data_IF_954523393606
#
_entry.id   IF_954523393606
#
_cell.length_a   1.000
_cell.length_b   1.000
_cell.length_c   1.000
_cell.angle_alpha   90.00
_cell.angle_beta   90.00
_cell.angle_gamma   90.00
#
_symmetry.space_group_name_H-M   'P 1'
#
loop_
_entity.id
_entity.type
_entity.pdbx_description
1 polymer ?
#
# COMPACT_ATOMS: atom_id res chain seq x y z
N UNK A 1 -54.93 -56.40 -4.16
CA UNK A 1 -54.11 -55.14 -3.65
C UNK A 1 -54.34 -54.18 -5.25
N UNK A 2 -54.36 -52.50 -4.65
CA UNK A 2 -54.19 -51.83 -5.54
C UNK A 2 -53.01 -51.22 -6.10
N UNK A 3 -52.83 -50.70 -7.31
CA UNK A 3 -51.50 -51.09 -7.39
C UNK A 3 -50.10 -49.94 -6.76
N UNK A 4 -49.12 -50.13 -6.48
CA UNK A 4 -48.26 -49.27 -5.79
C UNK A 4 -48.24 -47.90 -6.89
N UNK A 5 -48.63 -46.99 -6.58
CA UNK A 5 -48.70 -45.60 -7.20
C UNK A 5 -46.81 -45.15 -7.56
N UNK A 6 -46.69 -45.20 -8.80
CA UNK A 6 -45.50 -44.79 -9.01
C UNK A 6 -44.89 -43.20 -8.20
N UNK A 7 -43.69 -43.28 -7.78
CA UNK A 7 -42.90 -42.37 -7.13
C UNK A 7 -42.91 -40.82 -7.73
N UNK A 8 -42.78 -39.81 -7.24
CA UNK A 8 -43.44 -38.19 -7.70
C UNK A 8 -41.89 -38.51 -8.76
N UNK A 9 -41.07 -38.92 -8.50
CA UNK A 9 -39.54 -38.79 -9.13
C UNK A 9 -39.67 -39.34 -10.77
N UNK A 10 -40.33 -40.80 -10.19
CA UNK A 10 -40.54 -41.80 -11.61
C UNK A 10 -41.30 -41.05 -12.49
N UNK A 11 -42.14 -40.22 -12.00
CA UNK A 11 -43.55 -39.27 -12.90
C UNK A 11 -42.49 -38.04 -13.61
N UNK A 12 -41.97 -37.31 -12.65
CA UNK A 12 -40.71 -36.36 -13.11
C UNK A 12 -40.06 -37.22 -14.39
N UNK A 13 -39.16 -38.06 -14.24
CA UNK A 13 -38.09 -38.31 -15.48
C UNK A 13 -39.63 -39.01 -16.75
N UNK A 14 -40.28 -39.82 -16.28
CA UNK A 14 -40.66 -40.11 -17.32
C UNK A 14 -41.93 -38.95 -18.33
N UNK A 15 -42.13 -38.08 -17.89
CA UNK A 15 -42.57 -36.92 -18.24
C UNK A 15 -41.42 -36.52 -19.29
N UNK A 16 -40.21 -35.80 -18.46
CA UNK A 16 -38.68 -34.96 -18.85
C UNK A 16 -38.87 -36.03 -20.27
N UNK A 17 -38.61 -37.46 -20.31
CA UNK A 17 -38.01 -37.89 -21.22
C UNK A 17 -39.10 -38.06 -22.36
N UNK A 18 -40.19 -38.13 -22.30
CA UNK A 18 -41.40 -38.06 -23.14
C UNK A 18 -41.49 -36.34 -24.11
N UNK A 19 -40.89 -35.12 -22.83
CA UNK A 19 -40.56 -34.09 -23.66
C UNK A 19 -39.51 -34.05 -24.21
N UNK A 20 -37.86 -34.74 -23.76
CA UNK A 20 -36.80 -35.33 -24.66
C UNK A 20 -37.06 -35.95 -26.28
N UNK A 21 -37.73 -36.51 -26.23
CA UNK A 21 -38.28 -37.59 -26.92
C UNK A 21 -38.78 -36.73 -28.11
N UNK A 22 -39.77 -36.05 -27.85
CA UNK A 22 -40.81 -35.06 -28.88
C UNK A 22 -40.39 -34.13 -29.14
N UNK A 23 -39.55 -33.19 -28.30
CA UNK A 23 -39.13 -31.75 -28.96
C UNK A 23 -39.76 -30.67 -29.05
N UNK A 24 -41.37 -30.85 -28.54
CA UNK A 24 -42.06 -30.37 -28.43
C UNK A 24 -42.33 -28.96 -27.83
N UNK A 25 -42.87 -27.94 -28.10
CA UNK A 25 -42.87 -26.74 -27.17
C UNK A 25 -44.44 -27.06 -26.34
N UNK A 26 -44.92 -27.35 -25.19
CA UNK A 26 -46.28 -27.38 -24.55
C UNK A 26 -46.69 -26.09 -23.93
N UNK A 27 -47.58 -25.68 -23.81
CA UNK A 27 -47.98 -25.01 -23.01
C UNK A 27 -49.48 -25.68 -22.06
N UNK A 28 -50.06 -24.94 -20.78
CA UNK A 28 -50.52 -25.65 -19.80
C UNK A 28 -51.88 -26.82 -20.51
N UNK A 29 -52.45 -25.93 -21.89
CA UNK A 29 -53.06 -27.14 -22.50
C UNK A 29 -52.45 -27.94 -22.73
N UNK A 30 -51.55 -27.87 -24.16
CA UNK A 30 -50.93 -28.53 -24.65
C UNK A 30 -50.35 -29.80 -23.77
N UNK A 31 -50.12 -29.80 -22.45
CA UNK A 31 -48.96 -30.59 -21.69
C UNK A 31 -49.75 -31.46 -21.58
N UNK A 32 -51.34 -31.49 -20.86
CA UNK A 32 -52.09 -32.50 -20.69
C UNK A 32 -52.18 -33.67 -21.67
N UNK A 33 -51.56 -33.13 -23.07
CA UNK A 33 -51.73 -34.46 -24.14
C UNK A 33 -50.85 -35.39 -23.52
N UNK A 34 -49.94 -35.24 -23.04
CA UNK A 34 -48.80 -36.33 -22.12
C UNK A 34 -49.13 -37.06 -21.14
N UNK A 35 -50.48 -36.70 -20.96
CA UNK A 35 -50.83 -37.71 -19.93
C UNK A 35 -51.19 -39.09 -20.61
N UNK A 36 -51.84 -38.98 -21.98
CA UNK A 36 -51.95 -40.62 -22.61
C UNK A 36 -50.63 -41.32 -22.81
N UNK A 37 -49.51 -40.56 -23.13
CA UNK A 37 -48.71 -41.10 -23.59
C UNK A 37 -47.56 -41.52 -22.65
N UNK A 38 -47.13 -40.81 -21.17
CA UNK A 38 -46.45 -41.00 -19.96
C UNK A 38 -47.42 -41.61 -18.60
N UNK A 39 -48.69 -41.84 -18.82
CA UNK A 39 -49.43 -42.40 -17.60
C UNK A 39 -49.80 -41.59 -16.59
N UNK A 40 -49.62 -40.35 -16.31
CA UNK A 40 -49.88 -39.67 -15.63
C UNK A 40 -50.78 -38.66 -15.76
N UNK A 41 -51.89 -38.46 -14.77
CA UNK A 41 -52.94 -37.61 -14.28
C UNK A 41 -52.67 -36.53 -14.87
N UNK A 42 -53.47 -36.01 -15.79
CA UNK A 42 -53.83 -34.58 -16.34
C UNK A 42 -53.58 -33.49 -15.35
N UNK A 43 -54.21 -33.84 -14.27
CA UNK A 43 -54.74 -32.95 -13.36
C UNK A 43 -53.21 -32.74 -12.10
N UNK A 44 -52.02 -33.76 -12.45
CA UNK A 44 -50.43 -33.48 -11.70
C UNK A 44 -49.37 -33.39 -13.07
N UNK A 45 -50.08 -33.42 -14.23
CA UNK A 45 -48.74 -32.92 -15.09
C UNK A 45 -48.67 -31.87 -14.93
N UNK A 46 -49.39 -30.78 -14.85
CA UNK A 46 -49.11 -29.53 -14.94
C UNK A 46 -47.95 -28.97 -13.41
N UNK A 47 -48.40 -29.77 -12.44
CA UNK A 47 -47.78 -29.47 -11.41
C UNK A 47 -45.99 -30.15 -11.68
N UNK A 48 -45.94 -31.02 -12.25
CA UNK A 48 -45.06 -32.02 -12.69
C UNK A 48 -43.72 -30.89 -13.11
N UNK A 49 -44.79 -30.48 -14.32
CA UNK A 49 -43.78 -29.75 -15.67
C UNK A 49 -43.57 -28.41 -14.66
N UNK A 50 -43.91 -27.84 -13.91
CA UNK A 50 -43.18 -26.74 -13.33
C UNK A 50 -42.48 -26.88 -12.22
N UNK A 51 -42.36 -28.55 -11.44
CA UNK A 51 -41.23 -28.71 -10.56
C UNK A 51 -40.41 -29.06 -11.59
N UNK A 52 -40.14 -29.39 -12.68
CA UNK A 52 -39.40 -29.71 -13.29
C UNK A 52 -38.54 -28.55 -14.01
N UNK A 53 -39.30 -27.62 -13.61
CA UNK A 53 -39.23 -26.04 -14.52
C UNK A 53 -38.47 -25.32 -13.32
N UNK A 54 -38.54 -25.45 -12.26
CA UNK A 54 -38.70 -25.05 -11.29
C UNK A 54 -37.01 -25.49 -10.58
N UNK A 55 -36.55 -27.01 -11.07
CA UNK A 55 -34.78 -27.43 -10.65
C UNK A 55 -34.59 -27.16 -11.91
N UNK A 56 -35.01 -26.42 -13.40
CA UNK A 56 -34.19 -25.78 -14.14
C UNK A 56 -33.66 -26.94 -15.62
N UNK A 57 -34.38 -28.04 -15.03
CA UNK A 57 -34.61 -29.54 -16.22
C UNK A 57 -35.37 -28.91 -16.99
N UNK A 58 -36.40 -28.32 -16.97
CA UNK A 58 -36.87 -27.95 -18.11
C UNK A 58 -37.29 -26.76 -18.88
N UNK A 59 -37.16 -25.68 -19.66
CA UNK A 59 -37.01 -24.70 -20.27
C UNK A 59 -38.36 -23.80 -19.82
N UNK A 60 -39.12 -22.75 -19.04
CA UNK A 60 -40.09 -22.51 -19.38
C UNK A 60 -40.12 -20.17 -19.49
N UNK A 61 -40.76 -20.37 -20.03
CA UNK A 61 -41.36 -18.86 -20.95
C UNK A 61 -41.96 -18.56 -20.08
N UNK A 62 -42.97 -17.40 -20.33
CA UNK A 62 -44.33 -16.94 -19.84
C UNK A 62 -44.41 -15.77 -21.31
N UNK A 63 -45.32 -16.01 -22.32
CA UNK A 63 -45.47 -15.01 -23.27
C UNK A 63 -47.09 -14.78 -23.14
N UNK A 64 -47.13 -13.70 -22.99
CA UNK A 64 -48.58 -12.58 -22.48
C UNK A 64 -49.38 -13.50 -21.59
N UNK A 65 -50.19 -14.08 -21.72
CA UNK A 65 -51.01 -15.08 -20.44
C UNK A 65 -50.54 -16.13 -19.92
N UNK A 66 -49.95 -16.89 -21.24
CA UNK A 66 -49.49 -18.37 -21.01
C UNK A 66 -48.03 -18.33 -20.91
N UNK A 67 -47.99 -19.44 -20.12
CA UNK A 67 -46.19 -20.29 -19.92
C UNK A 67 -46.17 -21.33 -20.57
N UNK A 68 -45.07 -21.07 -21.50
CA UNK A 68 -44.57 -22.10 -22.37
C UNK A 68 -43.25 -23.20 -21.96
N UNK A 69 -43.08 -24.30 -22.04
CA UNK A 69 -42.28 -25.58 -21.85
C UNK A 69 -42.06 -25.86 -22.69
N UNK A 70 -40.65 -26.61 -22.81
CA UNK A 70 -39.41 -27.04 -23.84
C UNK A 70 -38.48 -27.52 -23.04
N UNK A 71 -37.92 -28.71 -23.51
CA UNK A 71 -36.75 -29.45 -23.57
C UNK A 71 -35.85 -29.50 -24.87
N UNK A 72 -34.78 -29.66 -24.94
CA UNK A 72 -34.26 -29.85 -26.17
C UNK A 72 -32.62 -30.83 -26.01
N UNK A 73 -33.01 -32.02 -26.84
CA UNK A 73 -31.46 -32.32 -26.40
C UNK A 73 -30.26 -31.95 -26.46
N UNK A 74 -30.03 -30.94 -27.56
CA UNK A 74 -29.31 -29.93 -28.07
C UNK A 74 -28.77 -28.60 -26.81
N UNK A 75 -29.60 -28.90 -25.53
CA UNK A 75 -28.94 -27.84 -24.76
C UNK A 75 -27.87 -27.62 -24.17
N UNK A 76 -27.53 -28.57 -23.69
CA UNK A 76 -26.35 -29.18 -22.72
C UNK A 76 -25.62 -29.25 -23.81
N UNK A 77 -25.56 -29.48 -24.89
CA UNK A 77 -24.40 -29.27 -25.78
C UNK A 77 -23.66 -27.85 -25.90
N UNK A 78 -25.14 -27.08 -26.62
CA UNK A 78 -25.00 -25.52 -26.69
C UNK A 78 -24.20 -25.05 -25.50
N UNK A 79 -24.59 -24.95 -24.51
CA UNK A 79 -24.15 -24.42 -22.85
C UNK A 79 -22.76 -25.30 -23.39
N UNK A 80 -22.52 -26.24 -22.86
CA UNK A 80 -20.61 -26.67 -23.22
C UNK A 80 -19.64 -25.89 -24.13
N UNK A 81 -20.47 -25.59 -25.26
CA UNK A 81 -19.78 -25.10 -26.58
C UNK A 81 -19.78 -23.89 -26.00
N UNK A 82 -20.32 -22.75 -25.82
CA UNK A 82 -20.94 -22.03 -25.19
C UNK A 82 -19.49 -21.06 -24.27
N UNK A 83 -20.11 -22.35 -23.32
CA UNK A 83 -18.39 -22.32 -22.25
C UNK A 83 -17.66 -22.54 -22.71
N UNK A 84 -17.30 -23.49 -23.52
CA UNK A 84 -15.81 -23.44 -24.17
C UNK A 84 -15.45 -22.76 -25.49
N UNK A 85 -16.40 -21.83 -25.86
CA UNK A 85 -15.88 -20.28 -26.81
C UNK A 85 -15.29 -19.45 -25.82
N UNK A 86 -16.35 -19.26 -25.18
CA UNK A 86 -15.88 -17.86 -23.58
C UNK A 86 -14.45 -18.16 -23.11
N UNK A 87 -13.97 -19.11 -22.46
CA UNK A 87 -12.89 -20.01 -22.08
C UNK A 87 -11.71 -20.07 -22.98
N UNK A 88 -11.98 -20.40 -24.19
CA UNK A 88 -10.64 -20.01 -25.62
C UNK A 88 -10.67 -18.79 -25.93
N UNK A 89 -11.46 -17.57 -25.50
CA UNK A 89 -10.91 -16.48 -26.24
C UNK A 89 -10.52 -15.93 -24.77
N UNK A 90 -11.15 -15.66 -23.85
CA UNK A 90 -10.21 -15.47 -22.47
C UNK A 90 -9.06 -16.02 -22.42
N UNK A 91 -8.62 -17.63 -22.71
CA UNK A 91 -7.26 -17.83 -22.95
C UNK A 91 -5.97 -17.04 -24.62
N UNK A 92 -7.04 -17.06 -25.09
CA UNK A 92 -6.20 -16.25 -26.28
C UNK A 92 -5.71 -14.69 -26.26
N UNK A 93 -6.50 -14.26 -25.25
CA UNK A 93 -6.13 -12.91 -24.55
C UNK A 93 -5.47 -12.39 -23.63
N UNK A 94 -5.40 -13.37 -22.74
CA UNK A 94 -4.24 -14.05 -22.01
C UNK A 94 -2.99 -14.50 -22.06
N UNK A 95 -2.83 -15.24 -22.78
CA UNK A 95 -1.58 -15.40 -23.65
C UNK A 95 -0.96 -14.11 -24.59
N UNK A 96 -1.92 -13.49 -25.70
CA UNK A 96 -1.55 -12.69 -25.51
C UNK A 96 -0.75 -11.51 -24.72
N UNK A 97 -1.72 -10.73 -23.58
CA UNK A 97 -1.18 -10.12 -22.69
C UNK A 97 0.28 -10.86 -22.22
N UNK A 98 -0.14 -11.82 -21.75
CA UNK A 98 1.70 -12.43 -21.35
C UNK A 98 2.61 -12.46 -22.10
N UNK A 99 2.76 -12.28 -23.58
CA UNK A 99 3.37 -12.04 -24.80
C UNK A 99 4.00 -10.78 -24.23
N UNK A 100 3.00 -9.45 -24.35
CA UNK A 100 3.26 -8.17 -24.23
C UNK A 100 4.09 -7.91 -23.16
N UNK A 101 3.93 -8.24 -21.88
CA UNK A 101 4.51 -8.34 -20.70
C UNK A 101 5.81 -9.12 -20.54
N UNK A 102 5.83 -10.61 -21.31
CA UNK A 102 7.34 -10.78 -21.33
C UNK A 102 8.14 -9.96 -22.72
N UNK A 103 7.84 -9.06 -23.49
CA UNK A 103 8.40 -8.36 -24.39
C UNK A 103 8.80 -7.30 -23.23
N UNK A 104 8.17 -6.95 -23.19
CA UNK A 104 8.58 -5.68 -21.91
C UNK A 104 9.18 -5.98 -21.04
N UNK A 105 9.53 -6.52 -20.84
CA UNK A 105 10.55 -7.33 -19.25
C UNK A 105 11.71 -7.53 -19.82
N UNK A 106 11.61 -8.17 -21.24
CA UNK A 106 12.95 -8.52 -21.59
C UNK A 106 13.52 -6.87 -22.21
N UNK A 107 12.86 -5.79 -23.05
CA UNK A 107 12.85 -4.73 -23.15
C UNK A 107 13.60 -4.38 -22.02
N UNK A 108 12.99 -3.81 -20.70
CA UNK A 108 13.40 -3.49 -19.54
C UNK A 108 14.78 -4.00 -18.91
N UNK A 109 14.75 -5.44 -19.02
CA UNK A 109 16.20 -6.42 -19.29
C UNK A 109 17.52 -5.39 -19.66
N UNK A 110 17.30 -5.48 -20.41
CA UNK A 110 17.92 -5.09 -21.90
C UNK A 110 18.85 -3.52 -21.44
N UNK A 111 17.25 -2.61 -20.77
CA UNK A 111 17.90 -1.64 -21.22
C UNK A 111 18.26 -1.63 -19.43
N UNK A 112 17.76 -2.22 -18.62
CA UNK A 112 18.57 -2.35 -17.50
C UNK A 112 19.40 -3.38 -17.29
N UNK A 113 20.14 -3.67 -18.20
CA UNK A 113 21.63 -4.39 -17.69
C UNK A 113 22.27 -4.05 -17.28
N UNK A 114 22.80 -4.30 -16.08
CA UNK A 114 23.31 -3.56 -14.78
C UNK A 114 24.99 -3.39 -15.67
N UNK A 115 25.27 -2.28 -16.26
CA UNK A 115 26.10 -2.24 -16.44
C UNK A 115 26.63 -1.84 -14.96
N UNK A 116 28.25 -2.39 -14.70
CA UNK A 116 29.14 -2.43 -13.86
C UNK A 116 28.76 -0.77 -13.17
N UNK A 117 28.67 0.12 -14.07
CA UNK A 117 28.44 1.79 -13.99
C UNK A 117 27.34 2.19 -13.52
N UNK A 118 26.22 1.13 -13.23
CA UNK A 118 24.79 2.10 -12.53
C UNK A 118 24.66 1.42 -11.25
N UNK A 119 25.82 0.70 -10.71
CA UNK A 119 25.86 0.39 -9.27
C UNK A 119 27.07 1.23 -8.84
N UNK A 120 28.12 1.42 -9.48
CA UNK A 120 29.05 2.58 -9.03
C UNK A 120 27.86 4.31 -8.88
N UNK A 121 27.34 4.36 -10.04
CA UNK A 121 26.34 5.44 -10.14
C UNK A 121 25.40 5.44 -8.89
N UNK A 122 25.33 4.59 -8.25
CA UNK A 122 23.90 4.33 -7.28
C UNK A 122 24.94 4.66 -5.74
N UNK A 123 26.24 3.87 -6.13
CA UNK A 123 26.95 4.01 -4.75
C UNK A 123 27.45 5.62 -4.42
N UNK A 124 28.19 6.17 -5.73
CA UNK A 124 28.34 7.55 -6.09
C UNK A 124 27.13 8.40 -5.74
N UNK A 125 25.52 8.24 -5.60
CA UNK A 125 24.84 8.96 -5.71
C UNK A 125 24.51 9.22 -4.10
N UNK A 126 25.04 7.46 -3.32
CA UNK A 126 24.72 7.36 -2.07
C UNK A 126 25.83 8.17 -1.19
N UNK A 127 26.83 8.47 -1.26
CA UNK A 127 28.19 9.11 -1.01
C UNK A 127 28.21 10.44 -0.93
N UNK A 128 27.53 11.07 -2.33
CA UNK A 128 26.83 12.09 -2.29
C UNK A 128 25.79 12.78 -1.31
N UNK A 129 25.15 12.02 -1.19
CA UNK A 129 23.66 12.39 -0.69
C UNK A 129 24.00 12.79 1.02
N UNK A 130 24.98 11.60 1.49
CA UNK A 130 25.78 11.35 3.04
C UNK A 130 26.33 12.71 3.14
N UNK A 131 27.52 13.15 1.86
CA UNK A 131 27.87 14.33 2.16
C UNK A 131 26.75 15.79 2.36
N UNK A 132 26.01 15.58 1.62
CA UNK A 132 25.09 16.74 1.19
C UNK A 132 25.14 16.77 2.33
N UNK A 133 24.08 16.23 3.37
CA UNK A 133 23.41 15.70 4.41
C UNK A 133 24.22 16.33 6.11
N UNK A 134 25.35 16.33 5.63
CA UNK A 134 26.50 16.52 6.71
C UNK A 134 26.56 18.01 6.77
N UNK A 135 27.33 17.88 5.71
CA UNK A 135 26.93 19.48 5.22
C UNK A 135 26.00 20.53 5.84
N UNK A 136 24.54 20.20 5.03
CA UNK A 136 23.82 20.93 5.64
C UNK A 136 23.85 21.18 7.22
N UNK A 137 24.15 19.58 7.81
CA UNK A 137 23.92 19.79 9.65
C UNK A 137 25.15 21.22 10.27
N UNK A 138 25.95 20.84 9.26
CA UNK A 138 27.39 21.85 9.56
C UNK A 138 26.70 22.79 9.50
N UNK A 139 26.26 23.53 8.46
CA UNK A 139 25.89 24.98 8.00
C UNK A 139 24.47 25.25 8.72
N UNK A 140 24.14 24.45 9.46
CA UNK A 140 22.72 24.47 10.19
C UNK A 140 23.46 25.04 11.91
N UNK A 141 24.73 24.01 12.24
CA UNK A 141 25.30 24.91 13.24
C UNK A 141 25.91 26.00 13.23
N UNK A 142 26.46 26.54 12.05
CA UNK A 142 26.76 28.06 11.66
C UNK A 142 26.11 28.57 12.05
N UNK A 143 25.16 28.37 11.21
CA UNK A 143 24.18 29.44 11.29
C UNK A 143 23.36 29.66 12.71
N UNK A 144 23.63 29.11 13.72
CA UNK A 144 23.51 29.57 15.31
C UNK A 144 24.21 30.36 15.55
N UNK A 145 25.75 30.63 14.88
CA UNK A 145 26.64 31.67 15.44
C UNK A 145 26.84 32.72 14.41
N UNK A 146 26.63 34.31 14.60
CA UNK A 146 26.51 35.40 13.89
C UNK A 146 28.17 35.98 14.18
N UNK A 147 29.21 36.52 13.04
CA UNK A 147 30.21 36.57 13.09
C UNK A 147 30.17 38.10 13.75
N UNK A 148 29.18 38.87 13.35
CA UNK A 148 29.17 39.83 14.07
C UNK A 148 29.29 40.20 15.82
N UNK A 149 28.28 38.90 16.34
CA UNK A 149 28.58 38.72 17.36
C UNK A 149 29.07 38.21 18.11
N UNK A 150 30.33 37.31 17.60
CA UNK A 150 31.57 36.70 17.83
C UNK A 150 33.07 38.34 17.75
N UNK A 151 32.50 39.07 16.59
CA UNK A 151 33.50 40.12 16.93
C UNK A 151 33.38 40.88 18.15
N UNK A 152 32.23 41.37 18.28
CA UNK A 152 31.39 42.09 19.40
C UNK A 152 31.86 41.41 20.42
N UNK A 153 31.85 40.21 21.14
CA UNK A 153 32.42 39.67 22.02
C UNK A 153 33.93 39.55 22.66
N UNK A 154 34.37 39.37 21.17
CA UNK A 154 36.21 39.52 21.52
C UNK A 154 36.54 40.76 21.21
N UNK A 155 36.09 41.67 20.96
CA UNK A 155 36.26 43.27 21.26
C UNK A 155 36.24 43.79 22.47
N UNK A 156 34.98 43.23 22.90
CA UNK A 156 34.67 43.20 24.52
C UNK A 156 35.76 42.71 25.87
N UNK A 157 35.79 41.77 25.34
CA UNK A 157 36.92 40.54 26.15
C UNK A 157 38.00 41.53 25.96
N UNK A 158 38.74 42.44 24.83
CA UNK A 158 39.67 42.67 25.00
C UNK A 158 39.49 44.04 25.88
N UNK A 159 38.83 44.70 26.19
CA UNK A 159 38.19 45.91 26.36
C UNK A 159 38.51 45.73 28.16
N UNK A 160 37.77 44.69 28.51
CA UNK A 160 37.97 43.77 29.89
C UNK A 160 38.85 43.62 30.31
N UNK A 161 39.37 42.76 29.38
CA UNK A 161 41.31 42.61 29.45
C UNK A 161 41.68 43.81 29.97
N UNK A 162 42.14 44.63 28.94
CA UNK A 162 42.77 46.18 29.66
C UNK A 162 42.10 46.38 30.74
N UNK A 163 40.59 46.78 30.83
CA UNK A 163 40.71 47.60 32.70
C UNK A 163 41.13 46.49 33.31
N UNK A 164 40.90 45.21 33.23
CA UNK A 164 40.97 44.56 34.62
C UNK A 164 42.71 44.46 34.76
N UNK A 165 43.55 44.65 33.77
CA UNK A 165 44.97 45.14 33.81
C UNK A 165 45.24 46.42 34.50
N UNK A 166 44.92 47.37 34.07
CA UNK A 166 44.80 48.51 34.52
C UNK A 166 44.84 48.68 35.80
N UNK A 167 43.59 47.87 36.65
CA UNK A 167 43.37 47.42 37.94
C UNK A 167 44.35 47.05 38.77
N UNK A 168 45.01 46.06 37.97
CA UNK A 168 45.60 45.06 38.65
C UNK A 168 47.08 46.00 39.10
N UNK A 169 47.59 47.09 37.98
CA UNK A 169 48.49 48.18 37.67
C UNK A 169 48.03 49.25 38.75
N UNK A 170 46.93 49.54 39.60
CA UNK A 170 46.45 50.12 40.26
C UNK A 170 46.58 49.82 42.00
N UNK A 171 45.98 48.34 41.85
CA UNK A 171 46.33 47.70 43.04
C UNK A 171 47.96 47.73 43.61
N UNK A 172 48.90 47.59 42.62
CA UNK A 172 50.26 47.27 42.53
C UNK A 172 50.77 48.57 42.95
N UNK A 173 50.56 49.58 42.28
CA UNK A 173 50.81 50.91 42.71
C UNK A 173 50.17 51.53 44.04
N UNK A 174 49.15 51.22 44.54
CA UNK A 174 48.68 51.47 46.12
C UNK A 174 49.92 50.31 47.06
N UNK A 175 49.61 49.02 46.73
CA UNK A 175 50.60 48.34 47.62
C UNK A 175 52.13 49.11 47.72
N UNK A 176 52.75 49.42 46.25
CA UNK A 176 54.15 50.60 46.85
C UNK A 176 53.54 51.22 47.55
N UNK A 177 52.77 52.16 47.66
CA UNK A 177 52.27 53.17 47.99
C UNK A 177 52.54 52.76 49.63
N UNK A 178 51.70 52.11 50.11
CA UNK A 178 51.62 51.76 51.86
C UNK A 178 52.78 50.91 52.29
N UNK A 179 53.97 50.42 51.42
CA UNK A 179 54.94 50.18 51.99
C UNK A 179 55.95 51.03 51.85
N UNK A 180 56.53 51.99 51.19
CA UNK A 180 57.15 52.94 50.78
C UNK A 180 56.53 54.39 51.99
N UNK A 181 55.44 54.66 52.34
CA UNK A 181 55.43 56.00 52.66
C UNK A 181 54.77 55.45 53.67
N UNK A 182 54.27 54.99 54.44
CA UNK A 182 52.75 54.06 55.57
C UNK A 182 54.29 52.97 56.42
N UNK A 183 55.20 52.62 55.34
CA UNK A 183 56.11 51.71 55.82
C UNK A 183 55.56 49.99 56.58
N UNK A 184 54.37 49.95 56.27
CA UNK A 184 53.65 48.82 56.21
C UNK A 184 54.45 47.45 55.28
N UNK A 185 54.80 46.16 56.19
CA UNK A 185 54.73 45.51 55.82
C UNK A 185 54.06 44.71 54.70
N UNK A 186 54.81 44.23 53.37
CA UNK A 186 54.87 43.82 52.17
C UNK A 186 53.11 42.93 52.72
N UNK A 187 53.53 41.53 53.31
CA UNK A 187 52.60 40.66 53.56
C UNK A 187 51.68 41.43 54.07
N UNK A 188 51.46 42.22 55.06
CA UNK A 188 50.22 42.73 55.67
C UNK A 188 49.44 43.75 54.49
N UNK A 189 50.36 44.46 53.63
CA UNK A 189 49.76 45.05 52.75
C UNK A 189 48.84 44.25 51.40
N UNK A 190 49.39 43.26 51.19
CA UNK A 190 49.08 42.06 49.91
C UNK A 190 47.51 41.74 51.15
N UNK A 191 48.01 41.41 51.83
CA UNK A 191 46.65 40.80 52.41
C UNK A 191 45.69 41.67 52.76
N UNK A 192 45.60 43.13 52.83
CA UNK A 192 44.67 44.14 52.82
C UNK A 192 44.20 44.18 51.62
N UNK A 193 44.67 43.99 50.20
CA UNK A 193 44.03 44.46 49.02
C UNK A 193 44.04 43.00 48.06
N UNK A 194 43.56 42.28 49.14
CA UNK A 194 43.87 41.01 47.99
C UNK A 194 44.26 40.50 47.41
N UNK A 195 46.00 40.56 47.47
CA UNK A 195 46.92 39.91 46.41
C UNK A 195 47.47 38.81 46.83
N UNK A 196 47.03 37.81 46.42
CA UNK A 196 47.31 36.59 46.68
C UNK A 196 48.83 35.77 45.83
N UNK A 197 48.99 34.60 45.97
CA UNK A 197 50.06 34.14 45.09
C UNK A 197 50.13 34.05 43.14
N UNK A 198 48.87 33.86 43.04
CA UNK A 198 48.08 33.80 41.81
C UNK A 198 48.05 34.56 41.24
N UNK A 199 48.01 36.36 41.60
CA UNK A 199 47.12 37.50 41.53
C UNK A 199 48.52 38.39 40.25
N UNK A 200 47.92 37.82 39.60
CA UNK A 200 49.06 38.32 37.75
C UNK A 200 48.03 39.40 36.95
N UNK A 201 48.22 39.58 35.88
CA UNK A 201 48.04 40.64 34.67
C UNK A 201 46.77 39.37 33.89
N UNK A 202 46.05 39.30 33.84
CA UNK A 202 44.81 38.34 33.11
C UNK A 202 45.55 38.69 31.02
N UNK A 203 45.83 37.31 30.65
CA UNK A 203 46.50 36.79 29.36
C UNK A 203 45.34 36.78 28.30
#
# INVERSE_FOLDING_TARGET
MPPKGTSEEEKKMKLLNYMLETGNIYNNSTIETASKATGISAMIIKNIVVSLADEGLVDSEKIGASTYYWIFKSKKSQQLIQQFQQLQDENKELTSQEKILQDSVAQLKQQKQKSEQTDILINQKKTLNKQLQQLQESLNNFQLYSYEQYEELKSAQETVKQQANLETDNIFALRRYLTTKFNMERSTANKQLGIDQQFDYVE
#
